data_IF_004159998103
#
_entry.id   IF_004159998103
#
_cell.length_a   1.000
_cell.length_b   1.000
_cell.length_c   1.000
_cell.angle_alpha   90.00
_cell.angle_beta   90.00
_cell.angle_gamma   90.00
#
_symmetry.space_group_name_H-M   'P 1'
#
loop_
_entity.id
_entity.type
_entity.pdbx_description
1 polymer ?
#
# COMPACT_ATOMS: atom_id res chain seq x y z
N UNK A 1 -8.29 28.44 22.97
CA UNK A 1 -6.60 28.15 22.14
C UNK A 1 -7.06 27.42 20.48
N UNK A 2 -6.94 28.54 19.66
CA UNK A 2 -7.63 28.29 18.36
C UNK A 2 -7.28 26.77 17.78
N UNK A 3 -7.56 25.96 17.05
CA UNK A 3 -7.42 25.17 15.96
C UNK A 3 -6.61 26.07 14.49
N UNK A 4 -5.25 26.30 15.56
CA UNK A 4 -4.36 26.76 13.75
C UNK A 4 -4.28 25.93 12.90
N UNK A 5 -4.35 26.17 11.94
CA UNK A 5 -4.52 25.42 10.52
C UNK A 5 -3.48 24.51 10.53
N UNK A 6 -3.45 23.43 10.72
CA UNK A 6 -2.43 22.41 9.99
C UNK A 6 -2.37 22.25 8.75
N UNK A 7 -2.61 22.90 8.06
CA UNK A 7 -2.48 22.87 6.75
C UNK A 7 -1.26 22.72 5.54
N UNK A 8 -1.00 22.19 5.03
CA UNK A 8 0.41 21.33 4.53
C UNK A 8 0.00 21.26 2.82
N UNK A 9 0.95 22.03 2.06
CA UNK A 9 0.41 22.10 0.38
C UNK A 9 1.47 20.58 -0.08
N UNK A 10 0.92 19.75 -0.54
CA UNK A 10 1.18 18.49 -1.34
C UNK A 10 1.40 18.81 -2.55
N UNK A 11 2.46 18.17 -3.67
CA UNK A 11 2.58 18.53 -4.96
C UNK A 11 0.97 18.10 -5.94
N UNK A 12 -0.43 17.94 -5.39
CA UNK A 12 -1.94 17.32 -5.63
C UNK A 12 -2.71 18.34 -4.87
N UNK A 13 -2.39 18.83 -3.41
CA UNK A 13 -3.52 20.07 -3.26
C UNK A 13 -2.99 19.90 -1.56
N UNK A 14 -4.07 21.29 -0.94
CA UNK A 14 -4.28 21.34 0.07
C UNK A 14 -4.33 20.34 1.16
N UNK A 15 -3.79 19.55 2.09
CA UNK A 15 -4.28 18.44 3.16
C UNK A 15 -4.24 19.07 4.10
N UNK A 16 -5.22 19.39 5.21
CA UNK A 16 -5.58 19.51 6.46
C UNK A 16 -4.92 18.29 7.66
N UNK A 17 -4.24 17.98 8.56
CA UNK A 17 -3.97 17.06 9.61
C UNK A 17 -4.25 17.59 10.94
N UNK A 18 -3.81 17.02 11.90
CA UNK A 18 -4.20 17.56 13.48
C UNK A 18 -3.43 16.96 14.63
N UNK A 19 -3.08 17.66 15.64
CA UNK A 19 -2.72 17.28 16.60
C UNK A 19 -3.04 16.03 17.47
N UNK A 20 -2.36 15.20 17.84
CA UNK A 20 -2.41 13.88 19.08
C UNK A 20 -1.68 14.19 20.15
N UNK A 21 -1.97 12.81 20.92
CA UNK A 21 -1.07 13.10 22.40
C UNK A 21 -0.92 11.65 22.07
N UNK A 22 0.20 10.95 22.07
CA UNK A 22 0.83 10.21 22.52
C UNK A 22 0.64 9.45 23.52
N UNK A 23 0.46 7.80 23.53
CA UNK A 23 0.53 7.07 24.48
C UNK A 23 1.42 7.30 26.11
N UNK A 24 2.73 7.49 24.97
CA UNK A 24 3.57 8.41 26.29
C UNK A 24 3.17 9.79 26.61
N UNK A 25 1.84 10.19 26.64
CA UNK A 25 1.66 11.73 26.54
C UNK A 25 2.94 12.73 26.21
N UNK A 26 3.11 12.42 24.54
CA UNK A 26 3.78 13.44 24.15
C UNK A 26 3.07 14.20 23.29
N UNK A 27 3.10 15.39 22.66
CA UNK A 27 1.98 16.02 21.67
C UNK A 27 2.64 15.52 20.21
N UNK A 28 2.21 15.13 18.87
CA UNK A 28 2.56 14.73 18.00
C UNK A 28 1.38 15.13 16.51
N UNK A 29 2.03 15.64 15.20
CA UNK A 29 1.35 16.06 14.31
C UNK A 29 0.93 14.69 13.73
N UNK A 30 -0.03 14.53 13.48
CA UNK A 30 -0.40 13.46 12.45
C UNK A 30 -1.20 14.12 11.03
N UNK A 31 -1.35 13.30 9.91
CA UNK A 31 -1.81 13.45 9.00
C UNK A 31 -2.28 11.94 8.33
N UNK A 32 -3.28 11.69 8.05
CA UNK A 32 -4.04 10.44 7.70
C UNK A 32 -4.68 10.48 6.54
N UNK A 33 -4.78 9.27 5.63
CA UNK A 33 -5.60 9.39 4.51
C UNK A 33 -5.00 10.18 3.53
N UNK A 34 -3.97 10.53 3.01
CA UNK A 34 -3.26 11.70 2.03
C UNK A 34 -3.44 10.83 0.66
N UNK A 35 -4.09 11.07 -0.22
CA UNK A 35 -3.87 10.23 -1.82
C UNK A 35 -2.48 10.23 -2.85
N UNK A 36 -1.80 9.41 -2.35
CA UNK A 36 -0.30 9.29 -3.37
C UNK A 36 -1.00 8.40 -5.10
N UNK A 37 -1.73 7.85 -4.93
CA UNK A 37 -2.36 7.62 -6.20
C UNK A 37 -4.05 7.61 -6.82
N UNK A 38 -4.49 7.75 -7.65
CA UNK A 38 -5.75 7.95 -7.90
C UNK A 38 -6.20 6.62 -7.66
N UNK A 39 -7.20 6.07 -7.09
CA UNK A 39 -8.17 4.89 -7.02
C UNK A 39 -8.40 4.53 -8.14
N UNK A 40 -7.59 2.88 -7.73
CA UNK A 40 -7.92 1.95 -9.02
C UNK A 40 -9.51 1.15 -9.38
N UNK A 41 -10.44 2.15 -9.60
CA UNK A 41 -11.40 2.03 -9.78
C UNK A 41 -11.64 1.17 -11.25
N UNK A 42 -12.72 0.52 -11.68
CA UNK A 42 -13.26 0.26 -12.81
C UNK A 42 -11.85 -0.30 -13.58
N UNK A 43 -12.01 0.32 -14.92
CA UNK A 43 -10.78 -0.07 -15.82
C UNK A 43 -9.35 0.10 -15.18
N UNK A 44 -8.88 0.89 -14.20
CA UNK A 44 -7.96 0.82 -13.16
C UNK A 44 -7.81 0.19 -12.19
N UNK A 45 -8.43 -1.23 -12.16
CA UNK A 45 -8.45 -1.90 -11.26
C UNK A 45 -7.70 -3.25 -11.90
N UNK A 46 -6.83 -3.50 -10.98
CA UNK A 46 -5.54 -4.54 -11.48
C UNK A 46 -4.22 -4.27 -12.77
N UNK A 47 -4.25 -2.67 -12.52
CA UNK A 47 -3.11 -2.21 -13.57
C UNK A 47 -2.63 -1.48 -12.67
N UNK A 48 -1.11 -0.80 -12.95
CA UNK A 48 -0.59 0.23 -12.47
C UNK A 48 -0.98 1.23 -11.83
N UNK A 49 -0.76 2.01 -10.77
CA UNK A 49 -0.93 3.03 -10.10
C UNK A 49 -0.85 4.44 -10.72
N UNK A 50 -1.78 5.26 -11.11
CA UNK A 50 -1.61 6.27 -11.66
C UNK A 50 -1.91 7.70 -10.50
N UNK A 51 -0.58 9.04 -10.69
CA UNK A 51 -1.20 10.01 -9.86
C UNK A 51 -2.33 10.19 -9.60
N UNK A 52 -2.74 10.78 -8.73
CA UNK A 52 -4.11 11.39 -8.17
C UNK A 52 -4.21 12.54 -9.09
N UNK A 53 -5.66 13.08 -9.53
CA UNK A 53 -5.82 14.53 -10.06
C UNK A 53 -5.65 15.61 -8.50
N UNK A 54 -5.52 16.87 -9.10
CA UNK A 54 -5.06 17.72 -8.48
C UNK A 54 -6.35 18.01 -7.80
N UNK A 55 -6.24 18.25 -6.29
CA UNK A 55 -7.04 19.04 -5.80
C UNK A 55 -6.83 20.54 -5.28
N UNK A 56 -8.05 21.49 -5.29
CA UNK A 56 -8.01 22.75 -4.84
C UNK A 56 -8.47 23.23 -3.43
N UNK A 57 -9.69 22.08 -2.88
CA UNK A 57 -9.99 22.40 -1.18
C UNK A 57 -9.44 21.96 -0.43
N UNK A 58 -9.26 22.24 0.55
CA UNK A 58 -8.39 21.61 1.53
C UNK A 58 -8.75 20.26 2.10
N UNK A 59 -8.01 19.50 1.96
CA UNK A 59 -8.43 17.81 2.40
C UNK A 59 -8.38 17.84 3.80
N UNK A 60 -9.55 16.63 4.18
CA UNK A 60 -9.54 16.34 5.43
C UNK A 60 -8.80 15.48 5.57
N UNK A 61 -7.25 15.58 6.55
CA UNK A 61 -6.79 13.97 6.57
C UNK A 61 -6.61 13.73 7.68
N UNK A 62 -7.21 14.24 8.81
CA UNK A 62 -7.68 14.48 10.54
C UNK A 62 -8.02 12.73 10.98
N UNK A 63 -8.41 12.30 9.59
CA UNK A 63 -8.88 10.77 10.10
C UNK A 63 -8.02 9.70 9.55
N UNK A 64 -8.04 8.45 9.94
CA UNK A 64 -7.45 7.47 9.47
C UNK A 64 -8.39 7.03 7.79
N UNK A 65 -8.18 6.51 7.18
CA UNK A 65 -8.33 5.46 6.10
C UNK A 65 -8.74 4.51 6.03
N UNK A 66 -10.18 3.76 5.22
CA UNK A 66 -10.17 2.69 4.85
C UNK A 66 -8.86 1.96 4.57
N UNK A 67 -8.36 0.65 5.25
CA UNK A 67 -7.15 -0.25 4.27
C UNK A 67 -7.75 -0.25 2.41
N UNK A 68 -6.97 -0.92 1.81
CA UNK A 68 -7.05 -1.82 1.04
C UNK A 68 -7.81 -3.31 1.31
N UNK A 69 -8.75 -3.86 0.27
CA UNK A 69 -9.70 -4.44 0.30
C UNK A 69 -8.54 -6.16 0.89
N UNK A 70 -9.40 -6.46 2.14
CA UNK A 70 -8.87 -7.74 2.24
C UNK A 70 -9.78 -8.31 3.42
N UNK A 71 -9.58 -10.09 3.77
CA UNK A 71 -9.76 -9.99 4.76
C UNK A 71 -9.20 -9.75 5.85
N UNK A 72 -9.59 -8.96 7.17
CA UNK A 72 -9.19 -8.39 8.33
C UNK A 72 -9.57 -9.76 9.32
N UNK A 73 -7.81 -10.53 9.73
CA UNK A 73 -8.47 -11.57 10.61
C UNK A 73 -8.44 -11.47 12.25
N UNK A 74 -8.47 -10.14 12.78
CA UNK A 74 -8.67 -9.56 14.32
C UNK A 74 -10.28 -9.30 14.26
N UNK A 75 -10.59 -8.55 13.15
CA UNK A 75 -12.15 -8.53 12.90
C UNK A 75 -13.03 -9.84 12.13
N UNK A 76 -12.25 -10.98 11.73
CA UNK A 76 -13.04 -11.88 11.10
C UNK A 76 -14.27 -11.57 10.23
N UNK A 77 -13.80 -10.31 8.99
CA UNK A 77 -14.55 -9.81 8.05
C UNK A 77 -13.50 -9.27 7.14
N UNK A 78 -14.14 -8.95 5.78
CA UNK A 78 -13.74 -8.73 4.92
C UNK A 78 -14.04 -6.72 4.87
N UNK A 79 -13.06 -6.08 4.89
CA UNK A 79 -12.30 -4.97 4.84
C UNK A 79 -12.40 -3.97 4.04
N UNK A 80 -12.24 -3.01 3.44
CA UNK A 80 -11.44 -1.99 2.84
C UNK A 80 -12.57 -1.47 1.97
N UNK A 81 -11.84 -0.38 1.03
CA UNK A 81 -12.46 0.25 -0.08
C UNK A 81 -11.33 0.21 -1.18
N UNK A 82 -11.61 0.45 -2.60
CA UNK A 82 -10.53 0.54 -3.61
C UNK A 82 -10.30 1.70 -4.13
N UNK A 83 -10.61 2.72 -3.00
CA UNK A 83 -9.92 4.42 -3.04
C UNK A 83 -9.15 4.70 -1.61
N UNK A 84 -8.26 3.18 -1.91
CA UNK A 84 -7.24 3.40 -0.33
C UNK A 84 -5.80 3.44 -1.06
N UNK A 85 -5.05 3.49 -1.85
CA UNK A 85 -4.20 4.11 -2.18
C UNK A 85 -3.40 5.46 -1.58
N UNK A 86 -3.36 5.50 -0.53
CA UNK A 86 -3.32 6.92 0.60
C UNK A 86 -2.16 6.55 1.78
N UNK A 87 -1.87 7.13 1.79
CA UNK A 87 -0.33 7.58 2.68
C UNK A 87 -0.60 8.93 4.03
N UNK A 88 0.12 8.65 4.89
CA UNK A 88 0.22 8.72 6.54
C UNK A 88 1.40 9.87 6.57
N UNK A 89 1.63 10.36 7.65
CA UNK A 89 3.03 11.09 8.14
C UNK A 89 2.34 11.58 9.42
N UNK A 90 3.47 11.16 10.37
CA UNK A 90 3.55 11.37 11.53
C UNK A 90 5.03 12.25 12.42
N UNK A 91 5.10 12.83 12.80
CA UNK A 91 6.10 13.90 13.41
C UNK A 91 5.87 14.59 14.55
N UNK A 92 6.78 14.95 15.35
CA UNK A 92 6.55 16.04 16.68
C UNK A 92 6.13 17.14 16.61
N UNK A 93 6.78 17.96 15.27
CA UNK A 93 6.55 19.00 14.21
C UNK A 93 6.54 18.81 12.86
N UNK A 94 5.90 20.17 12.59
CA UNK A 94 6.41 20.57 11.08
C UNK A 94 7.69 21.66 10.95
N UNK A 95 8.50 21.42 11.14
CA UNK A 95 9.86 22.09 10.68
C UNK A 95 10.83 22.23 9.11
N UNK A 96 10.28 22.57 8.45
CA UNK A 96 10.77 22.63 7.26
C UNK A 96 12.40 23.46 7.22
N UNK A 97 12.38 24.33 8.12
CA UNK A 97 14.04 24.98 8.34
C UNK A 97 14.96 23.60 8.91
N UNK A 98 14.51 22.78 9.59
CA UNK A 98 15.32 21.46 10.05
C UNK A 98 14.80 20.40 9.59
N UNK A 99 15.07 19.99 8.39
CA UNK A 99 15.03 18.67 7.72
C UNK A 99 15.19 16.81 8.67
N UNK A 100 14.64 16.76 9.00
CA UNK A 100 14.54 15.26 9.44
C UNK A 100 14.23 14.03 8.83
N UNK A 101 15.09 13.30 9.34
CA UNK A 101 15.48 11.83 8.60
C UNK A 101 14.02 11.36 8.19
N UNK A 102 13.28 10.44 7.57
CA UNK A 102 11.99 9.70 7.01
C UNK A 102 12.56 8.30 7.33
N UNK A 103 11.78 7.75 7.99
CA UNK A 103 11.12 6.52 8.12
C UNK A 103 10.18 6.23 7.53
N UNK A 104 10.55 5.72 6.86
CA UNK A 104 9.17 4.91 5.27
C UNK A 104 8.85 3.57 5.30
N UNK A 105 7.68 3.03 5.73
CA UNK A 105 7.64 2.00 6.41
C UNK A 105 6.40 1.39 5.28
N UNK A 106 6.82 0.11 5.18
CA UNK A 106 5.55 -0.84 4.63
C UNK A 106 5.14 -2.44 5.49
N UNK A 107 3.70 -2.55 5.66
CA UNK A 107 3.36 -3.80 6.19
C UNK A 107 3.79 -4.63 5.25
N UNK A 108 4.02 -6.07 6.29
CA UNK A 108 3.90 -7.27 5.84
C UNK A 108 1.63 -7.81 6.00
N UNK A 109 1.89 -8.96 5.69
CA UNK A 109 0.60 -9.61 5.62
C UNK A 109 0.57 -10.73 4.91
N UNK A 110 1.69 -11.37 3.99
CA UNK A 110 1.86 -12.39 3.14
C UNK A 110 1.41 -11.92 1.46
N UNK A 111 1.11 -10.39 1.63
CA UNK A 111 0.58 -9.79 0.25
C UNK A 111 -0.86 -10.18 -0.20
N UNK A 112 -1.49 -10.73 0.96
CA UNK A 112 -3.07 -11.16 0.91
C UNK A 112 -4.14 -10.47 2.00
N UNK A 113 -3.68 -9.61 2.98
CA UNK A 113 -4.13 -8.71 4.34
C UNK A 113 -3.26 -7.75 4.24
N UNK A 114 -3.32 -6.73 4.95
CA UNK A 114 -2.48 -5.38 5.81
C UNK A 114 -3.33 -4.25 5.61
N UNK A 115 -2.58 -3.05 6.59
CA UNK A 115 -3.21 -2.10 6.72
C UNK A 115 -1.97 -1.13 7.19
N UNK A 116 -2.21 0.98 7.11
CA UNK A 116 -1.00 1.43 7.71
C UNK A 116 -1.84 1.93 8.57
N UNK A 117 -2.81 1.18 9.39
CA UNK A 117 -3.73 2.24 10.11
C UNK A 117 -3.02 2.30 11.52
N UNK A 118 -3.37 2.69 12.56
CA UNK A 118 -2.61 3.33 13.33
C UNK A 118 -2.98 2.16 14.77
N UNK A 119 -4.39 1.15 14.51
CA UNK A 119 -4.65 -0.04 15.23
C UNK A 119 -3.65 -0.77 15.32
N UNK A 120 -2.75 -1.12 14.26
CA UNK A 120 -1.53 -1.92 14.14
C UNK A 120 -0.36 -1.24 13.98
N UNK A 121 -0.17 -0.11 14.01
CA UNK A 121 1.03 0.52 13.26
C UNK A 121 1.22 2.11 14.16
N UNK A 122 0.92 1.67 15.50
CA UNK A 122 0.86 3.36 15.84
C UNK A 122 1.92 3.99 15.96
N UNK A 123 2.05 5.38 15.74
CA UNK A 123 2.87 6.37 15.44
C UNK A 123 3.81 5.98 17.12
N UNK A 124 3.27 6.50 18.39
CA UNK A 124 3.47 6.83 19.47
C UNK A 124 4.68 6.61 20.12
N UNK A 125 5.34 5.13 20.09
CA UNK A 125 6.84 5.10 20.29
C UNK A 125 7.39 5.34 19.50
N UNK A 126 7.59 5.94 18.23
CA UNK A 126 8.66 6.15 16.98
C UNK A 126 8.57 7.45 16.73
N UNK A 127 7.26 8.33 16.99
CA UNK A 127 7.21 9.78 17.20
C UNK A 127 7.97 10.54 18.52
N UNK A 128 8.21 9.76 19.37
CA UNK A 128 9.47 10.13 19.98
C UNK A 128 10.40 10.70 19.79
N UNK A 129 11.29 10.02 18.47
CA UNK A 129 12.27 10.60 18.18
C UNK A 129 12.30 11.63 16.88
N UNK A 130 13.47 12.29 16.67
CA UNK A 130 13.28 13.19 15.83
C UNK A 130 13.40 12.43 14.19
N UNK A 131 12.17 11.82 13.77
CA UNK A 131 11.89 11.33 12.64
C UNK A 131 10.49 11.87 12.29
N UNK A 132 10.58 11.89 10.38
CA UNK A 132 9.15 12.06 10.45
C UNK A 132 8.89 10.61 10.07
N UNK A 133 8.26 9.75 10.52
CA UNK A 133 7.20 8.62 10.38
C UNK A 133 6.14 8.73 9.54
N UNK A 134 6.53 7.86 8.29
CA UNK A 134 5.76 7.53 7.35
C UNK A 134 5.44 6.35 6.95
N UNK A 135 3.66 5.87 6.82
CA UNK A 135 3.12 4.44 6.55
C UNK A 135 2.07 4.61 5.25
N UNK A 136 2.21 3.75 4.71
CA UNK A 136 0.57 4.01 3.01
C UNK A 136 0.38 2.39 3.29
N UNK A 137 -0.82 2.31 2.22
CA UNK A 137 -1.88 1.24 1.78
C UNK A 137 -0.83 1.15 0.47
N UNK A 138 -0.99 -0.79 0.18
CA UNK A 138 -0.67 -0.59 -1.57
C UNK A 138 -1.39 -2.23 -1.10
N UNK A 139 -2.01 -2.10 -2.38
CA UNK A 139 -2.89 -3.34 -3.00
C UNK A 139 -2.33 -4.91 -2.83
N UNK A 140 -2.86 -5.54 -2.07
CA UNK A 140 -2.91 -6.84 -1.67
C UNK A 140 -3.30 -8.04 -2.38
N UNK A 141 -3.58 -9.36 -2.48
CA UNK A 141 -4.50 -10.40 -2.85
C UNK A 141 -4.07 -9.89 -4.74
N UNK A 142 -5.10 -10.92 -5.26
CA UNK A 142 -5.76 -10.53 -6.38
C UNK A 142 -5.59 -8.89 -7.17
N UNK A 143 -6.42 -8.11 -6.09
CA UNK A 143 -6.31 -6.48 -6.70
C UNK A 143 -5.12 -5.97 -6.83
N UNK A 144 -3.89 -6.32 -6.05
CA UNK A 144 -2.42 -6.06 -6.00
C UNK A 144 -1.86 -6.60 -7.14
N UNK A 145 -2.11 -8.18 -7.34
CA UNK A 145 -0.95 -9.03 -7.48
C UNK A 145 -1.65 -10.04 -8.84
N UNK A 146 -2.79 -9.51 -9.42
CA UNK A 146 -3.15 -10.33 -10.52
C UNK A 146 -2.40 -10.03 -11.76
N UNK A 147 -2.00 -11.33 -12.56
CA UNK A 147 -0.68 -11.10 -13.78
C UNK A 147 -1.92 -11.93 -14.84
N UNK A 148 -1.98 -11.17 -15.71
CA UNK A 148 -2.55 -11.50 -17.10
C UNK A 148 -0.97 -11.37 -18.36
N UNK A 149 -0.69 -12.76 -19.27
CA UNK A 149 0.12 -12.49 -19.82
C UNK A 149 0.05 -11.85 -20.75
N UNK A 150 -1.47 -11.61 -21.69
CA UNK A 150 -1.29 -10.82 -22.85
C UNK A 150 -1.22 -9.15 -22.66
N UNK A 151 -0.39 -8.65 -23.11
CA UNK A 151 -0.05 -7.48 -23.13
C UNK A 151 -1.16 -6.60 -23.18
N UNK A 152 -1.67 -6.99 -24.28
CA UNK A 152 -3.83 -6.55 -24.44
C UNK A 152 -4.38 -5.99 -23.41
N UNK A 153 -3.91 -7.06 -21.95
CA UNK A 153 -4.82 -6.44 -20.94
C UNK A 153 -4.07 -5.53 -20.49
N UNK A 154 -2.92 -4.95 -19.98
CA UNK A 154 -2.69 -4.58 -19.08
C UNK A 154 -2.26 -4.72 -18.04
N UNK A 155 -2.42 -5.96 -17.93
CA UNK A 155 -2.39 -6.43 -16.25
C UNK A 155 -0.86 -7.48 -15.87
N UNK A 156 0.23 -6.80 -15.99
CA UNK A 156 1.55 -7.39 -15.92
C UNK A 156 1.66 -8.10 -14.37
N UNK A 157 0.98 -7.92 -13.40
CA UNK A 157 1.33 -8.00 -12.43
C UNK A 157 1.81 -7.05 -11.10
N UNK A 158 2.08 -7.48 -10.54
CA UNK A 158 3.06 -6.35 -9.06
C UNK A 158 2.25 -4.93 -9.08
N UNK A 159 1.28 -4.97 -9.21
CA UNK A 159 0.73 -3.44 -9.00
C UNK A 159 0.84 -2.89 -7.85
N UNK A 160 0.78 -3.65 -6.61
CA UNK A 160 0.81 -3.43 -5.06
C UNK A 160 2.53 -2.93 -5.18
N UNK A 161 3.44 -3.67 -5.96
CA UNK A 161 4.94 -3.17 -5.48
C UNK A 161 5.20 -1.86 -6.26
N UNK A 162 4.23 -1.63 -7.57
CA UNK A 162 4.09 -0.49 -8.26
C UNK A 162 3.40 0.50 -7.33
N UNK A 163 2.37 0.54 -6.45
CA UNK A 163 1.47 0.95 -5.43
C UNK A 163 2.73 1.76 -4.46
N UNK A 164 3.69 0.58 -4.29
CA UNK A 164 4.42 0.89 -2.85
C UNK A 164 6.09 1.54 -3.53
N UNK A 165 5.97 1.77 -4.61
CA UNK A 165 6.73 2.40 -5.72
C UNK A 165 6.30 3.88 -5.77
N UNK A 166 5.26 4.13 -5.82
CA UNK A 166 4.62 5.60 -6.05
C UNK A 166 4.48 6.35 -4.81
N UNK A 167 4.38 5.45 -3.91
CA UNK A 167 4.39 6.03 -2.63
C UNK A 167 5.67 6.30 -2.51
N UNK A 168 6.49 5.50 -2.68
CA UNK A 168 8.42 6.33 -2.18
C UNK A 168 8.36 7.00 -2.86
N UNK A 169 8.33 7.47 -4.14
CA UNK A 169 8.05 8.60 -5.12
C UNK A 169 7.13 9.99 -4.39
N UNK A 170 6.22 9.70 -3.78
CA UNK A 170 5.63 10.38 -3.26
C UNK A 170 6.17 11.13 -2.41
N UNK A 171 6.93 10.03 -1.46
CA UNK A 171 7.94 11.12 -0.20
C UNK A 171 8.55 11.80 -0.60
N UNK A 172 9.52 11.76 -1.73
CA UNK A 172 10.63 11.81 -2.23
C UNK A 172 10.22 13.78 -2.68
N UNK A 173 8.65 14.13 -3.07
CA UNK A 173 8.40 15.25 -4.00
C UNK A 173 7.63 15.66 -2.90
N UNK A 174 7.38 15.14 -1.41
CA UNK A 174 6.19 15.97 -0.65
C UNK A 174 7.12 15.90 0.83
N UNK A 175 7.62 15.00 1.34
CA UNK A 175 8.09 14.95 2.84
C UNK A 175 8.93 16.53 2.81
N UNK A 176 9.51 16.92 2.19
CA UNK A 176 10.09 18.22 2.43
C UNK A 176 8.89 19.03 3.19
N UNK A 177 7.55 18.94 2.29
CA UNK A 177 6.50 20.30 3.12
C UNK A 177 6.13 20.01 4.40
N UNK A 178 6.34 18.59 5.09
CA UNK A 178 6.04 17.98 6.44
C UNK A 178 7.45 17.97 7.23
N UNK A 179 8.54 19.15 6.91
CA UNK A 179 9.88 18.63 7.70
C UNK A 179 10.82 17.49 7.46
N UNK A 180 10.29 16.92 6.52
CA UNK A 180 11.22 15.60 6.12
C UNK A 180 12.87 15.76 5.36
N UNK A 181 13.70 15.57 4.77
CA UNK A 181 14.64 15.06 4.13
C UNK A 181 14.49 14.33 3.36
N UNK A 182 14.32 14.55 1.86
CA UNK A 182 14.08 13.62 0.67
C UNK A 182 15.14 12.74 0.43
N UNK A 183 16.20 13.26 1.02
CA UNK A 183 17.86 12.38 0.65
C UNK A 183 18.01 11.93 1.52
N UNK A 184 17.57 11.67 3.37
CA UNK A 184 17.71 10.84 4.03
C UNK A 184 16.47 9.85 4.60
N UNK A 185 16.06 9.05 3.30
CA UNK A 185 14.96 8.04 3.72
C UNK A 185 15.21 6.81 3.84
N UNK A 186 15.12 6.37 5.26
CA UNK A 186 15.24 4.62 5.07
C UNK A 186 13.76 4.29 5.29
N UNK A 187 14.23 3.24 4.24
CA UNK A 187 13.15 2.38 3.72
C UNK A 187 13.03 0.87 4.65
N UNK A 188 11.64 0.75 5.32
CA UNK A 188 11.62 -0.37 6.62
C UNK A 188 10.58 -1.39 6.10
N UNK A 189 10.59 -2.38 6.53
CA UNK A 189 9.53 -3.17 6.76
C UNK A 189 9.24 -4.61 6.86
N UNK A 190 8.64 -5.51 7.14
CA UNK A 190 8.27 -6.09 7.99
C UNK A 190 7.71 -7.63 7.21
N UNK A 191 7.75 -9.09 7.34
CA UNK A 191 7.43 -10.10 6.71
C UNK A 191 7.60 -9.62 5.23
N UNK A 192 6.35 -9.81 4.56
CA UNK A 192 6.05 -9.76 2.93
C UNK A 192 6.39 -7.80 2.97
N UNK A 193 6.32 -7.19 3.92
CA UNK A 193 6.92 -5.86 3.90
C UNK A 193 8.23 -5.90 3.93
N UNK A 194 9.11 -6.65 4.46
CA UNK A 194 10.96 -6.63 4.13
C UNK A 194 11.18 -7.22 2.83
N UNK A 195 10.58 -8.15 2.62
CA UNK A 195 10.20 -8.74 1.34
C UNK A 195 10.43 -7.99 0.22
N UNK A 196 9.49 -6.69 0.54
CA UNK A 196 8.84 -5.12 -0.24
C UNK A 196 10.23 -4.70 -0.87
N UNK A 197 10.75 -4.33 1.08
CA UNK A 197 11.71 -3.54 0.74
C UNK A 197 13.25 -4.01 -0.20
N UNK A 198 13.36 -5.45 0.24
CA UNK A 198 14.49 -6.31 -1.06
C UNK A 198 14.04 -5.85 -2.52
N UNK A 199 12.85 -6.08 -2.71
CA UNK A 199 12.46 -5.97 -3.99
C UNK A 199 12.91 -4.53 -4.60
N UNK A 200 12.70 -3.47 -3.90
CA UNK A 200 13.08 -2.31 -4.24
C UNK A 200 14.37 -1.57 -4.06
N UNK A 201 15.55 -2.65 -3.19
CA UNK A 201 16.94 -2.94 -3.32
C UNK A 201 17.42 -3.17 -4.65
N UNK A 202 17.05 -4.37 -4.95
CA UNK A 202 17.34 -4.72 -6.35
C UNK A 202 16.52 -4.36 -7.66
N UNK A 203 16.15 -3.95 -7.80
CA UNK A 203 15.01 -3.43 -8.94
C UNK A 203 15.54 -1.94 -9.29
N UNK A 204 15.67 -1.79 -10.57
CA UNK A 204 16.23 -0.40 -11.30
C UNK A 204 15.08 0.04 -11.33
N UNK A 205 13.70 -0.20 -10.91
CA UNK A 205 12.72 0.77 -10.62
C UNK A 205 12.66 1.75 -9.52
N UNK A 206 13.16 1.48 -8.68
CA UNK A 206 13.92 1.66 -7.32
C UNK A 206 14.76 2.44 -6.88
N UNK A 207 15.31 2.41 -8.08
CA UNK A 207 16.99 3.14 -8.22
C UNK A 207 17.22 4.44 -7.20
N UNK A 208 18.30 4.29 -6.77
CA UNK A 208 18.49 5.63 -5.65
C UNK A 208 17.21 6.41 -5.16
N UNK A 209 15.97 5.88 -5.23
CA UNK A 209 14.99 6.51 -4.33
C UNK A 209 15.20 6.50 -2.58
N UNK A 210 16.29 5.81 -2.05
CA UNK A 210 16.12 5.72 -0.99
C UNK A 210 17.74 5.76 -0.37
N UNK A 211 17.98 5.76 0.99
CA UNK A 211 20.01 5.71 1.13
C UNK A 211 19.50 4.58 2.26
N UNK A 212 18.99 4.39 3.23
CA UNK A 212 19.10 2.85 3.72
C UNK A 212 17.27 2.07 3.85
N UNK A 213 18.20 0.99 4.46
CA UNK A 213 17.02 -0.16 3.97
C UNK A 213 16.85 -0.78 5.86
N UNK A 214 16.02 -1.07 6.42
CA UNK A 214 15.39 -2.22 7.41
C UNK A 214 14.72 -3.13 6.60
N UNK A 215 15.37 -4.15 6.80
CA UNK A 215 14.72 -5.63 6.48
C UNK A 215 14.32 -6.67 7.72
N UNK A 216 13.06 -6.34 8.26
CA UNK A 216 12.06 -7.38 9.31
C UNK A 216 11.91 -8.55 8.80
N UNK A 217 12.64 -9.60 9.50
CA UNK A 217 11.95 -11.38 9.21
C UNK A 217 11.17 -11.47 8.17
N UNK A 218 11.78 -11.00 6.59
CA UNK A 218 11.23 -11.67 5.42
C UNK A 218 12.19 -11.27 3.98
N UNK A 219 12.36 -11.99 3.32
CA UNK A 219 13.41 -11.73 1.73
C UNK A 219 13.05 -12.23 0.69
N UNK A 220 13.64 -11.75 -0.15
CA UNK A 220 13.32 -11.84 -1.67
C UNK A 220 13.82 -13.67 -1.99
N UNK A 221 14.42 -14.14 -0.95
CA UNK A 221 15.27 -15.13 -1.50
C UNK A 221 14.20 -16.49 -0.51
N UNK A 222 12.92 -16.16 0.19
CA UNK A 222 12.26 -16.43 0.77
C UNK A 222 11.16 -16.91 -0.32
N UNK A 223 11.22 -18.49 -0.39
CA UNK A 223 10.12 -18.91 -1.18
C UNK A 223 8.93 -18.51 -1.64
N UNK A 224 7.93 -17.93 -0.04
CA UNK A 224 6.86 -17.67 -0.58
C UNK A 224 6.85 -16.22 -0.64
N UNK A 225 7.94 -15.43 -1.69
CA UNK A 225 7.85 -14.05 -1.72
C UNK A 225 7.75 -13.76 -3.27
N UNK A 226 7.45 -15.06 -4.20
CA UNK A 226 7.43 -14.89 -5.40
C UNK A 226 6.70 -16.20 -5.86
N UNK A 227 5.39 -15.53 -6.25
CA UNK A 227 4.40 -16.61 -6.79
C UNK A 227 4.69 -16.85 -8.75
N UNK A 228 4.45 -18.05 -8.84
CA UNK A 228 4.76 -18.98 -9.87
C UNK A 228 3.00 -18.83 -10.69
N UNK A 229 3.08 -18.74 -11.59
CA UNK A 229 1.28 -18.14 -12.99
C UNK A 229 1.21 -19.57 -12.36
N UNK A 230 -0.08 -19.96 -12.40
CA UNK A 230 -1.07 -21.61 -12.40
C UNK A 230 -2.42 -21.24 -13.04
N UNK A 231 -2.26 -20.15 -13.95
CA UNK A 231 -4.04 -19.55 -14.57
C UNK A 231 -4.85 -19.11 -13.70
N UNK A 232 -4.39 -18.50 -12.71
CA UNK A 232 -4.97 -18.16 -11.66
C UNK A 232 -6.12 -16.83 -11.66
N UNK A 233 -5.81 -16.32 -12.83
CA UNK A 233 -6.81 -15.37 -13.42
C UNK A 233 -8.14 -16.29 -13.46
N UNK A 234 -8.31 -17.16 -14.86
CA UNK A 234 -9.31 -17.92 -14.70
C UNK A 234 -9.45 -18.73 -13.71
N UNK A 235 -9.07 -19.54 -12.61
CA UNK A 235 -9.46 -19.89 -11.61
C UNK A 235 -10.13 -19.11 -10.89
N UNK A 236 -9.40 -17.94 -9.95
CA UNK A 236 -10.17 -16.88 -9.59
C UNK A 236 -11.67 -16.47 -10.41
N UNK A 237 -11.99 -16.37 -11.46
CA UNK A 237 -13.18 -16.34 -12.34
C UNK A 237 -14.15 -17.02 -12.22
N UNK A 238 -13.27 -18.16 -12.36
CA UNK A 238 -14.37 -19.86 -12.38
C UNK A 238 -14.84 -20.33 -11.27
N UNK A 239 -14.29 -19.58 -9.80
CA UNK A 239 -14.68 -20.12 -8.45
C UNK A 239 -15.80 -19.00 -8.00
N UNK A 240 -15.72 -17.51 -8.95
CA UNK A 240 -16.46 -16.55 -8.29
C UNK A 240 -17.94 -16.48 -9.36
N UNK A 241 -17.69 -17.71 -10.50
CA UNK A 241 -18.73 -17.86 -11.15
C UNK A 241 -18.64 -17.51 -12.58
N UNK A 242 -17.59 -17.24 -13.27
CA UNK A 242 -17.53 -17.10 -14.40
C UNK A 242 -18.04 -17.69 -15.30
N UNK A 243 -18.41 -18.09 -16.59
CA UNK A 243 -19.15 -19.04 -17.49
C UNK A 243 -17.95 -19.61 -18.60
N UNK A 244 -16.37 -19.45 -18.76
CA UNK A 244 -15.55 -19.87 -19.11
C UNK A 244 -15.28 -19.66 -20.04
N UNK A 245 -15.76 -18.30 -20.88
CA UNK A 245 -15.64 -18.03 -22.52
C UNK A 245 -15.13 -16.57 -22.70
N UNK A 246 -14.01 -17.05 -23.35
CA UNK A 246 -13.04 -15.53 -24.17
C UNK A 246 -11.49 -15.99 -23.39
N UNK A 247 -11.48 -16.83 -22.56
CA UNK A 247 -10.01 -17.10 -22.13
C UNK A 247 -9.67 -15.93 -20.94
N UNK A 248 -8.12 -16.03 -20.83
CA UNK A 248 -7.80 -15.31 -19.73
C UNK A 248 -8.16 -13.78 -19.47
N UNK A 249 -8.51 -12.75 -21.01
CA UNK A 249 -8.89 -11.40 -21.42
C UNK A 249 -10.57 -11.89 -21.34
N UNK A 250 -11.31 -12.95 -21.43
CA UNK A 250 -12.50 -13.07 -20.78
C UNK A 250 -12.47 -12.91 -19.36
N UNK A 251 -11.69 -13.64 -18.74
CA UNK A 251 -12.04 -13.84 -17.49
C UNK A 251 -11.77 -12.54 -16.80
N UNK A 252 -10.80 -12.02 -16.83
CA UNK A 252 -10.14 -10.80 -16.74
C UNK A 252 -11.21 -9.34 -16.58
N UNK A 253 -12.05 -9.38 -17.38
CA UNK A 253 -13.20 -8.56 -18.27
C UNK A 253 -14.08 -8.99 -16.80
N UNK A 254 -13.84 -10.28 -16.60
CA UNK A 254 -15.18 -10.74 -15.75
C UNK A 254 -14.91 -10.08 -14.20
N UNK A 255 -13.51 -10.18 -13.51
CA UNK A 255 -13.07 -10.04 -12.74
C UNK A 255 -13.30 -8.53 -12.38
N UNK A 256 -12.99 -7.25 -13.45
CA UNK A 256 -13.42 -6.26 -13.45
C UNK A 256 -14.67 -5.87 -13.18
N UNK A 257 -15.72 -6.60 -13.06
CA UNK A 257 -16.74 -6.07 -13.19
C UNK A 257 -17.46 -6.83 -11.98
N UNK A 258 -17.00 -7.75 -11.10
CA UNK A 258 -17.36 -8.53 -10.02
C UNK A 258 -16.55 -7.24 -9.02
N UNK A 259 -17.22 -7.91 -7.69
CA UNK A 259 -17.22 -7.13 -6.31
C UNK A 259 -16.46 -7.23 -6.17
N UNK A 260 -15.42 -6.25 -4.99
CA UNK A 260 -13.84 -6.29 -4.66
C UNK A 260 -13.90 -7.54 -3.35
N UNK A 261 -15.46 -7.70 -2.75
CA UNK A 261 -15.67 -8.75 -1.73
C UNK A 261 -15.79 -10.00 -2.17
N UNK A 262 -16.17 -10.29 -3.51
CA UNK A 262 -16.42 -11.82 -3.60
C UNK A 262 -15.21 -12.08 -4.50
N UNK A 263 -14.01 -11.16 -4.52
CA UNK A 263 -12.85 -11.32 -5.02
C UNK A 263 -12.03 -11.96 -3.79
N UNK A 264 -11.86 -11.42 -2.97
CA UNK A 264 -11.52 -11.20 -1.22
C UNK A 264 -11.87 -12.72 -1.11
N UNK A 265 -13.41 -12.67 -1.05
CA UNK A 265 -13.90 -14.17 -0.31
C UNK A 265 -13.26 -15.25 -0.82
N UNK A 266 -12.86 -15.55 -2.32
CA UNK A 266 -12.54 -16.58 -3.48
C UNK A 266 -11.07 -16.77 -3.15
N UNK A 267 -10.13 -15.46 -3.08
CA UNK A 267 -8.87 -15.54 -3.31
C UNK A 267 -8.07 -16.79 -2.64
N UNK A 268 -8.24 -17.07 -1.36
CA UNK A 268 -7.38 -17.92 -0.54
C UNK A 268 -7.65 -19.13 -0.68
N UNK A 269 -8.96 -19.41 -1.35
CA UNK A 269 -9.87 -20.42 -1.58
C UNK A 269 -9.00 -21.21 -3.19
N UNK A 270 -8.55 -20.82 -3.82
CA UNK A 270 -7.61 -21.20 -4.99
C UNK A 270 -6.80 -22.43 -4.72
N UNK A 271 -5.78 -22.26 -3.83
CA UNK A 271 -5.11 -23.28 -3.26
C UNK A 271 -5.52 -24.83 -3.31
N UNK A 272 -4.75 -25.66 -4.21
CA UNK A 272 -5.33 -27.09 -4.71
C UNK A 272 -4.45 -28.32 -3.74
N UNK A 273 -4.69 -28.60 -3.08
CA UNK A 273 -3.27 -30.02 -2.52
C UNK A 273 -1.97 -30.10 -2.86
N UNK A 274 -2.36 -29.92 -4.52
CA UNK A 274 -0.88 -30.03 -4.88
C UNK A 274 -0.45 -29.07 -4.83
N UNK A 275 -0.80 -27.52 -5.18
CA UNK A 275 -0.42 -26.30 -5.03
C UNK A 275 0.48 -26.10 -3.59
N UNK A 276 -0.14 -26.77 -2.38
CA UNK A 276 -0.11 -26.91 -0.90
C UNK A 276 1.22 -27.97 -1.22
N UNK A 277 1.11 -29.08 -1.78
CA UNK A 277 2.59 -29.89 -1.73
C UNK A 277 3.97 -29.01 -2.48
N UNK A 278 3.29 -28.35 -3.18
CA UNK A 278 4.67 -27.63 -4.23
C UNK A 278 4.90 -26.26 -3.36
N UNK A 279 4.39 -26.40 -2.34
CA UNK A 279 5.01 -24.85 -1.37
C UNK A 279 4.20 -23.37 -1.77
N UNK A 280 3.09 -23.82 -2.66
CA UNK A 280 2.62 -22.22 -2.73
C UNK A 280 1.97 -21.77 -1.61
N UNK A 281 2.55 -20.42 -1.38
CA UNK A 281 2.10 -19.79 0.02
C UNK A 281 0.63 -19.48 -0.33
N UNK A 282 0.57 -18.77 -1.34
CA UNK A 282 -0.65 -18.03 -1.98
C UNK A 282 -0.59 -17.40 -3.55
N UNK A 283 -1.88 -17.51 -3.68
CA UNK A 283 -1.76 -17.68 -5.66
C UNK A 283 -1.25 -15.93 -6.23
N UNK A 284 -1.08 -15.11 -5.43
CA UNK A 284 -1.06 -13.98 -5.86
C UNK A 284 -0.43 -13.16 -4.76
#
# INVERSE_FOLDING_TARGET
>A
MSLESLTVQTKYGPVRGKRNVSLLGQEYVSFQGIPYARAPEGELRFKAPVPPQKWTETLDCTQQCEPCYHFDRRLQKIVGCEDSLKINVFAKEINPSTPLPVMLYIYGGGFTEGTSGTELYGPDFLVQKDIVLVSFNYRIGALGFLCCQSEQDGVPGNAGLKDQNLAIRWVLENIAAFGGDPKRVTLAGHSAGAASVQYHLISDASKDLFQRAIVMSGSTYSSWSLTRQRNWVEKLAKAIGWDGQGGESGALRFLRAAKPEDIVAHQEKLLTDQDMQDDVFAPF
#
